data_IF_490245298785
#
_entry.id   IF_490245298785
#
_cell.length_a   1.000
_cell.length_b   1.000
_cell.length_c   1.000
_cell.angle_alpha   90.00
_cell.angle_beta   90.00
_cell.angle_gamma   90.00
#
_symmetry.space_group_name_H-M   'P 1'
#
loop_
_entity.id
_entity.type
_entity.pdbx_description
1 polymer ?
#
# COMPACT_ATOMS: atom_id res chain seq x y z
N UNK A 1 -8.91 -10.69 7.86
CA UNK A 1 -8.21 -10.90 6.99
C UNK A 1 -7.46 -12.90 7.10
N UNK A 2 -6.77 -12.96 8.02
CA UNK A 2 -6.85 -14.33 7.89
C UNK A 2 -7.66 -15.86 8.03
N UNK A 3 -9.23 -15.27 8.61
CA UNK A 3 -10.43 -16.15 8.23
C UNK A 3 -10.79 -15.78 6.39
N UNK A 4 -11.30 -15.31 6.34
CA UNK A 4 -11.02 -15.07 4.82
C UNK A 4 -10.29 -15.74 3.45
N UNK A 5 -9.25 -15.73 3.57
CA UNK A 5 -7.85 -16.11 3.31
C UNK A 5 -7.98 -17.62 3.58
N UNK A 6 -8.39 -18.01 4.87
CA UNK A 6 -8.13 -19.44 4.52
C UNK A 6 -9.57 -20.55 3.93
N UNK A 7 -10.87 -19.72 4.84
CA UNK A 7 -12.08 -20.34 3.96
C UNK A 7 -12.41 -19.71 2.20
N UNK A 8 -12.28 -18.78 1.90
CA UNK A 8 -11.77 -18.34 0.68
C UNK A 8 -11.31 -18.70 -0.42
N UNK A 9 -10.88 -19.98 -1.36
CA UNK A 9 -9.56 -20.34 -2.10
C UNK A 9 -9.27 -19.42 -3.11
N UNK A 10 -10.44 -18.51 -4.28
CA UNK A 10 -10.25 -17.48 -4.83
C UNK A 10 -9.53 -16.44 -4.08
N UNK A 11 -9.47 -15.82 -2.74
CA UNK A 11 -8.72 -15.32 -1.79
C UNK A 11 -7.62 -15.49 -1.55
N UNK A 12 -7.32 -16.48 -1.45
CA UNK A 12 -5.82 -17.26 -1.26
C UNK A 12 -5.00 -17.01 -2.51
N UNK A 13 -5.30 -17.40 -3.78
CA UNK A 13 -5.29 -17.68 -4.98
C UNK A 13 -4.85 -15.71 -5.57
N UNK A 14 -5.79 -15.06 -5.22
CA UNK A 14 -5.59 -13.52 -5.53
C UNK A 14 -4.87 -12.59 -4.34
N UNK A 15 -4.17 -13.59 -3.12
CA UNK A 15 -4.38 -11.91 -2.23
C UNK A 15 -2.81 -12.64 -1.23
N UNK A 16 -1.63 -13.19 -1.83
CA UNK A 16 -0.77 -13.63 -1.09
C UNK A 16 0.02 -12.22 -0.27
N UNK A 17 -0.30 -11.46 -0.39
CA UNK A 17 0.04 -10.28 0.96
C UNK A 17 -0.94 -10.31 1.40
N UNK A 18 -2.13 -10.85 1.80
CA UNK A 18 -3.70 -11.34 3.13
C UNK A 18 -2.61 -12.11 3.89
N UNK A 19 -1.88 -13.15 2.99
CA UNK A 19 -1.02 -14.05 3.98
C UNK A 19 -0.04 -13.57 5.36
N UNK A 20 0.40 -12.67 4.91
CA UNK A 20 1.09 -11.71 5.88
C UNK A 20 0.95 -10.90 6.41
N UNK A 21 -0.62 -10.86 6.68
CA UNK A 21 -1.77 -9.26 6.95
C UNK A 21 -2.32 -10.02 8.01
N UNK A 22 -2.46 -9.22 9.26
CA UNK A 22 -2.63 -9.58 10.68
C UNK A 22 -3.86 -8.16 10.85
N UNK A 23 -5.10 -8.57 10.79
CA UNK A 23 -5.95 -7.21 11.24
C UNK A 23 -7.59 -7.16 10.49
N UNK A 24 -8.06 -5.91 10.59
CA UNK A 24 -9.22 -6.13 9.82
C UNK A 24 -9.11 -5.18 9.15
N UNK A 25 -10.20 -5.37 7.85
CA UNK A 25 -10.45 -5.09 6.77
C UNK A 25 -11.48 -4.76 6.20
N UNK A 26 -12.17 -3.92 5.47
CA UNK A 26 -13.41 -3.82 4.81
C UNK A 26 -13.45 -3.78 3.24
N UNK A 27 -14.14 -4.27 2.71
CA UNK A 27 -14.28 -4.53 1.04
C UNK A 27 -15.75 -4.11 1.07
N UNK A 28 -15.61 -2.85 -0.07
CA UNK A 28 -16.73 -2.80 -1.01
C UNK A 28 -16.45 -2.94 -2.55
N UNK A 29 -16.40 -4.08 -3.18
CA UNK A 29 -16.35 -4.50 -4.58
C UNK A 29 -17.26 -5.12 -5.39
N UNK A 30 -17.50 -4.51 -6.49
CA UNK A 30 -18.00 -5.15 -7.65
C UNK A 30 -16.77 -5.78 -8.39
N UNK A 31 -17.18 -6.90 -8.72
CA UNK A 31 -16.85 -7.85 -10.01
C UNK A 31 -17.58 -8.78 -10.66
N UNK A 32 -17.26 -8.55 -11.78
CA UNK A 32 -18.05 -9.59 -12.71
C UNK A 32 -17.15 -10.21 -13.86
N UNK A 33 -17.51 -11.42 -14.41
CA UNK A 33 -16.80 -11.89 -15.05
C UNK A 33 -16.83 -13.94 -15.28
N UNK A 34 -15.88 -14.69 -15.97
CA UNK A 34 -16.57 -15.64 -16.32
C UNK A 34 -16.11 -16.58 -15.56
N UNK A 35 -16.73 -17.69 -14.63
CA UNK A 35 -16.06 -18.88 -14.36
C UNK A 35 -15.47 -20.29 -15.21
N UNK A 36 -14.73 -20.75 -15.01
CA UNK A 36 -14.92 -21.87 -15.61
C UNK A 36 -15.39 -23.33 -15.45
N UNK A 37 -15.24 -24.71 -15.93
CA UNK A 37 -15.82 -25.86 -15.80
C UNK A 37 -15.85 -26.22 -13.90
N UNK A 38 -15.05 -25.92 -12.92
CA UNK A 38 -14.54 -26.19 -11.54
C UNK A 38 -14.94 -24.81 -10.48
N UNK A 39 -15.42 -23.83 -11.27
CA UNK A 39 -16.48 -22.84 -10.60
C UNK A 39 -14.77 -21.82 -10.60
N UNK A 40 -13.86 -21.87 -10.78
CA UNK A 40 -12.91 -20.88 -10.60
C UNK A 40 -12.95 -19.69 -11.55
N UNK A 41 -12.37 -18.56 -11.57
CA UNK A 41 -12.45 -17.35 -12.13
C UNK A 41 -11.68 -17.23 -13.35
N UNK A 42 -12.25 -16.84 -14.24
CA UNK A 42 -11.10 -17.00 -15.84
C UNK A 42 -10.72 -15.37 -15.99
N UNK A 43 -9.38 -15.33 -15.29
CA UNK A 43 -8.96 -13.59 -14.98
C UNK A 43 -8.94 -12.41 -16.17
N UNK A 44 -8.81 -12.76 -17.10
CA UNK A 44 -8.92 -11.75 -18.67
C UNK A 44 -10.27 -11.67 -18.55
N UNK A 45 -11.35 -11.49 -18.12
CA UNK A 45 -12.56 -12.16 -17.98
C UNK A 45 -12.69 -10.93 -16.86
N UNK A 46 -12.79 -10.60 -15.91
CA UNK A 46 -12.51 -10.31 -14.87
C UNK A 46 -12.78 -8.60 -15.00
N UNK A 47 -14.24 -7.85 -14.60
CA UNK A 47 -14.13 -6.45 -14.67
C UNK A 47 -14.59 -5.74 -13.37
N UNK A 48 -14.29 -4.94 -12.98
CA UNK A 48 -14.79 -3.91 -12.11
C UNK A 48 -13.83 -3.29 -11.09
N UNK A 49 -14.17 -3.33 -9.93
CA UNK A 49 -13.39 -2.69 -8.65
C UNK A 49 -14.19 -2.29 -7.58
N UNK A 50 -13.24 -1.31 -6.98
CA UNK A 50 -13.77 -1.24 -5.39
C UNK A 50 -12.88 -0.38 -3.91
N UNK A 51 -13.03 -0.48 -3.17
CA UNK A 51 -12.30 0.60 -2.21
C UNK A 51 -11.89 -1.20 -1.20
N UNK A 52 -10.86 -1.06 -0.98
CA UNK A 52 -10.64 -2.10 0.14
C UNK A 52 -10.05 -1.14 1.50
N UNK A 53 -10.81 -0.83 2.51
CA UNK A 53 -10.64 -0.01 3.54
C UNK A 53 -9.42 -0.70 4.74
N UNK A 54 -8.44 -0.25 4.90
CA UNK A 54 -7.68 -0.68 5.75
C UNK A 54 -7.87 -0.15 7.53
N UNK A 55 -8.74 -0.61 8.39
CA UNK A 55 -9.01 0.15 9.54
C UNK A 55 -7.61 -0.09 10.75
N UNK A 56 -7.34 -1.74 10.66
CA UNK A 56 -5.90 -1.67 11.34
C UNK A 56 -5.29 -2.96 10.93
N UNK A 57 -4.13 -3.15 10.19
CA UNK A 57 -3.06 -3.89 9.62
C UNK A 57 -2.21 -4.30 10.09
N UNK A 58 -1.79 -5.03 10.99
CA UNK A 58 -0.08 -5.20 10.74
C UNK A 58 0.56 -6.41 9.60
N UNK A 59 1.39 -5.69 8.93
CA UNK A 59 1.58 -6.36 7.89
C UNK A 59 3.55 -6.71 8.20
N UNK A 60 3.08 -8.18 8.28
CA UNK A 60 4.63 -9.21 8.84
C UNK A 60 5.32 -10.23 7.56
N UNK A 61 6.82 -9.82 7.15
CA UNK A 61 7.52 -10.99 5.75
C UNK A 61 6.44 -10.39 4.52
N UNK A 62 6.00 -9.02 4.29
CA UNK A 62 5.72 -9.16 3.18
C UNK A 62 7.04 -8.55 2.05
N UNK A 63 7.25 -9.45 1.26
CA UNK A 63 8.25 -9.24 0.97
C UNK A 63 8.65 -8.05 0.07
N UNK A 64 7.52 -7.15 -0.28
CA UNK A 64 7.50 -5.84 -0.84
C UNK A 64 7.95 -4.50 -0.49
N UNK A 65 7.96 -4.77 1.02
CA UNK A 65 8.44 -3.56 2.41
C UNK A 65 9.35 -4.22 3.08
N UNK A 66 9.81 -5.48 2.93
CA UNK A 66 11.39 -6.08 3.56
C UNK A 66 12.18 -5.77 2.04
N UNK A 67 11.74 -5.53 1.14
CA UNK A 67 12.95 -5.53 -0.06
C UNK A 67 12.57 -3.64 -0.38
N UNK A 68 11.92 -2.91 0.38
CA UNK A 68 11.48 -1.71 -0.11
C UNK A 68 12.77 -1.47 1.41
N UNK A 69 12.45 -1.85 2.33
CA UNK A 69 13.15 -1.56 3.73
C UNK A 69 14.93 -1.79 3.43
N UNK A 70 15.46 -3.08 2.73
CA UNK A 70 16.97 -3.62 2.38
C UNK A 70 17.20 -1.91 1.34
N UNK A 71 16.63 -1.75 0.02
CA UNK A 71 16.91 -0.97 -0.74
C UNK A 71 16.87 0.33 -0.12
N UNK A 72 16.37 0.99 0.79
CA UNK A 72 16.42 2.19 1.29
C UNK A 72 17.18 2.67 2.55
N UNK A 73 17.55 1.08 3.68
CA UNK A 73 18.16 1.17 4.66
C UNK A 73 17.26 1.80 5.64
N UNK A 74 16.06 1.67 5.52
CA UNK A 74 14.90 2.23 6.47
C UNK A 74 13.87 0.57 7.48
N UNK A 75 14.47 -0.12 7.84
CA UNK A 75 13.96 -0.93 8.38
C UNK A 75 12.56 -0.58 9.38
N UNK A 76 12.36 0.21 9.98
CA UNK A 76 11.11 0.78 9.99
C UNK A 76 9.81 0.41 8.95
N UNK A 77 10.02 0.28 7.75
CA UNK A 77 9.41 0.11 6.69
C UNK A 77 8.80 -1.47 6.49
N UNK A 78 10.02 -2.36 7.04
CA UNK A 78 10.00 -3.69 7.00
C UNK A 78 8.42 -4.38 7.05
N UNK A 79 8.02 -3.71 8.53
CA UNK A 79 6.94 -4.82 8.68
C UNK A 79 5.82 -3.41 9.19
N UNK A 80 5.27 -2.79 8.19
CA UNK A 80 4.39 -1.44 8.62
C UNK A 80 3.40 -1.86 9.40
N UNK A 81 2.63 -1.29 10.27
CA UNK A 81 1.15 -1.05 10.56
C UNK A 81 0.79 0.10 10.09
N UNK A 82 -0.47 -0.63 9.25
CA UNK A 82 -1.25 0.08 8.65
C UNK A 82 -2.51 0.89 9.25
N UNK A 83 -3.22 2.17 9.00
CA UNK A 83 -4.39 2.16 9.38
C UNK A 83 -5.05 3.40 8.99
N UNK A 84 -6.38 3.47 9.09
CA UNK A 84 -7.19 4.25 8.11
C UNK A 84 -6.58 4.62 7.24
N UNK A 85 -6.54 3.99 5.75
CA UNK A 85 -5.71 3.27 4.86
C UNK A 85 -7.66 2.97 3.33
N UNK A 86 -7.70 3.88 2.32
CA UNK A 86 -8.28 3.36 1.42
C UNK A 86 -7.74 3.62 0.21
N UNK A 87 -8.19 2.21 -0.18
CA UNK A 87 -7.11 1.80 -1.44
C UNK A 87 -8.38 1.45 -1.77
N UNK A 88 -8.54 2.32 -3.53
CA UNK A 88 -9.16 2.14 -4.27
C UNK A 88 -8.75 1.47 -5.82
N UNK A 89 -9.10 0.58 -6.68
CA UNK A 89 -8.69 -0.30 -7.40
C UNK A 89 -9.85 -0.26 -8.25
N UNK A 90 -9.26 -0.60 -9.57
CA UNK A 90 -10.09 -0.82 -10.95
C UNK A 90 -9.42 -2.18 -11.65
N UNK A 91 -10.76 -3.10 -11.83
CA UNK A 91 -9.93 -4.51 -12.57
C UNK A 91 -10.28 -5.10 -13.87
N UNK A 92 -9.63 -4.91 -15.18
CA UNK A 92 -9.89 -4.76 -16.10
C UNK A 92 -8.55 -5.98 -16.96
N UNK A 93 -9.32 -7.14 -17.87
CA UNK A 93 -8.14 -7.90 -18.50
C UNK A 93 -6.96 -8.42 -17.65
N UNK A 94 -7.43 -8.57 -16.56
CA UNK A 94 -6.25 -9.45 -15.74
C UNK A 94 -5.25 -8.32 -15.15
N UNK A 95 -5.69 -7.30 -15.33
CA UNK A 95 -5.10 -6.08 -14.37
C UNK A 95 -5.73 -5.20 -13.34
N UNK A 96 -5.19 -5.18 -12.29
CA UNK A 96 -5.40 -4.33 -11.19
C UNK A 96 -4.89 -3.06 -10.99
N UNK A 97 -5.50 -2.16 -11.65
CA UNK A 97 -5.10 -0.69 -11.35
C UNK A 97 -5.31 0.08 -9.73
N UNK A 98 -4.28 0.41 -8.63
CA UNK A 98 -3.93 0.61 -7.72
C UNK A 98 -4.53 2.09 -8.21
N UNK A 99 -5.14 2.93 -7.65
CA UNK A 99 -5.37 4.35 -7.83
C UNK A 99 -4.08 4.81 -6.14
N UNK A 100 -3.62 6.32 -6.47
CA UNK A 100 -3.37 6.84 -5.52
C UNK A 100 -3.47 6.44 -4.22
N UNK A 101 -2.99 6.35 -3.04
CA UNK A 101 -3.15 6.34 -2.12
C UNK A 101 -1.70 6.18 -1.64
N UNK A 102 -2.38 7.32 0.53
CA UNK A 102 -0.79 7.52 1.04
C UNK A 102 -1.15 7.06 2.43
N UNK A 103 -0.58 6.56 3.03
CA UNK A 103 -0.34 6.13 4.47
C UNK A 103 0.84 6.56 5.29
N UNK A 104 0.95 6.36 7.05
CA UNK A 104 1.54 7.34 7.48
C UNK A 104 2.52 5.92 8.28
N UNK A 105 3.70 5.57 8.54
CA UNK A 105 4.34 4.60 8.55
C UNK A 105 5.37 4.78 9.92
N UNK A 106 5.83 4.60 10.90
CA UNK A 106 6.87 4.65 11.90
C UNK A 106 7.61 6.32 11.32
N UNK A 107 6.34 7.59 11.17
CA UNK A 107 7.41 8.93 10.72
C UNK A 107 7.41 8.92 9.47
N UNK A 108 7.57 7.76 8.56
CA UNK A 108 7.59 7.90 7.11
C UNK A 108 6.00 7.96 6.09
N UNK A 109 5.59 8.97 5.35
CA UNK A 109 4.69 8.93 4.53
C UNK A 109 4.65 8.16 2.68
N UNK A 110 4.56 7.37 2.99
CA UNK A 110 4.88 6.24 1.79
C UNK A 110 3.39 7.29 0.77
N UNK A 111 3.17 7.27 -0.43
CA UNK A 111 2.73 6.68 -1.51
C UNK A 111 3.03 6.06 -2.42
N UNK A 112 2.16 5.28 -2.77
CA UNK A 112 1.85 4.50 -3.89
C UNK A 112 0.83 4.39 -4.55
N UNK A 113 1.01 3.91 -6.14
CA UNK A 113 0.12 3.91 -6.79
C UNK A 113 0.54 2.85 -8.00
N UNK A 114 0.25 2.27 -8.97
CA UNK A 114 0.50 1.24 -10.40
C UNK A 114 -0.49 0.42 -10.48
N UNK A 115 -0.27 -0.83 -10.93
CA UNK A 115 -0.78 -2.06 -11.24
C UNK A 115 -0.32 -3.03 -10.73
N UNK A 116 -1.16 -4.08 -10.25
CA UNK A 116 -0.60 -5.49 -10.17
C UNK A 116 -1.88 -6.36 -11.04
N UNK A 117 -1.28 -7.84 -11.48
CA UNK A 117 -2.13 -8.71 -11.71
C UNK A 117 -2.19 -9.91 -10.93
N UNK A 118 -3.63 -10.74 -11.69
CA UNK A 118 -4.23 -11.85 -10.43
C UNK A 118 -2.84 -13.32 -10.52
N UNK A 119 -1.87 -12.80 -11.53
CA UNK A 119 -0.96 -13.78 -11.84
C UNK A 119 0.50 -13.40 -10.98
N UNK A 120 -0.01 -12.39 -10.21
CA UNK A 120 1.05 -11.65 -9.24
C UNK A 120 2.32 -10.92 -9.70
N UNK A 121 1.95 -10.16 -11.03
CA UNK A 121 3.15 -9.59 -11.43
C UNK A 121 3.06 -8.14 -10.97
N UNK A 122 4.06 -7.16 -10.66
CA UNK A 122 3.96 -5.82 -10.16
C UNK A 122 4.56 -5.00 -11.27
N UNK A 123 4.02 -3.35 -11.10
CA UNK A 123 4.52 -2.22 -11.82
C UNK A 123 3.67 -1.31 -10.85
N UNK A 124 5.02 -0.74 -9.96
CA UNK A 124 4.28 0.21 -8.86
C UNK A 124 5.26 0.94 -8.44
N UNK A 125 4.82 2.37 -8.51
CA UNK A 125 5.92 3.50 -8.28
C UNK A 125 5.10 3.68 -6.93
N UNK A 126 6.29 3.83 -5.84
CA UNK A 126 6.63 4.49 -4.46
C UNK A 126 6.87 5.90 -4.16
N UNK A 127 6.41 6.49 -3.80
CA UNK A 127 7.39 7.68 -2.99
C UNK A 127 7.29 7.34 -1.83
N UNK A 128 8.81 7.04 -1.49
CA UNK A 128 8.83 7.34 0.26
C UNK A 128 9.01 8.59 1.15
N UNK A 129 7.85 8.95 1.28
CA UNK A 129 8.01 10.68 1.94
C UNK A 129 9.25 10.50 3.25
N UNK A 130 10.01 11.16 3.64
CA UNK A 130 10.56 11.09 4.77
C UNK A 130 10.17 12.16 5.79
N UNK A 131 10.71 11.55 7.19
CA UNK A 131 10.31 12.40 7.99
C UNK A 131 11.18 13.85 8.07
N UNK A 132 9.91 15.14 8.93
CA UNK A 132 8.85 15.14 9.33
C UNK A 132 7.51 14.87 8.60
N UNK A 133 8.14 15.78 7.59
CA UNK A 133 6.84 16.34 6.78
C UNK A 133 6.74 15.02 5.30
N UNK A 134 7.46 14.16 4.91
CA UNK A 134 7.25 13.50 3.44
C UNK A 134 7.58 14.61 2.60
N UNK A 135 7.82 15.77 2.55
CA UNK A 135 7.95 16.11 1.35
C UNK A 135 9.01 16.03 0.65
N UNK A 136 10.41 15.74 1.77
CA UNK A 136 11.64 14.96 0.78
C UNK A 136 11.08 13.41 0.72
N UNK A 137 11.53 12.68 -0.32
CA UNK A 137 11.12 11.42 -0.44
C UNK A 137 12.00 10.53 -1.71
N UNK A 138 11.92 9.54 -1.26
CA UNK A 138 12.86 8.51 -2.15
C UNK A 138 11.90 7.79 -3.04
N UNK A 139 12.44 8.24 -4.26
CA UNK A 139 11.42 7.54 -5.28
C UNK A 139 11.71 6.39 -5.62
N UNK A 140 10.93 5.19 -5.72
CA UNK A 140 11.61 3.90 -5.94
C UNK A 140 10.24 3.36 -6.88
N UNK A 141 10.90 2.29 -7.74
CA UNK A 141 9.86 1.64 -9.13
C UNK A 141 10.13 0.27 -8.23
N UNK A 142 8.58 -0.60 -8.08
CA UNK A 142 8.98 -1.99 -7.79
C UNK A 142 8.23 -2.74 -9.18
N UNK A 143 9.43 -3.51 -9.63
CA UNK A 143 8.63 -4.41 -10.37
C UNK A 143 9.12 -6.16 -10.21
N UNK A 144 9.05 -6.86 -10.97
CA UNK A 144 8.87 -8.51 -10.82
C UNK A 144 7.76 -8.93 -10.28
N UNK A 145 7.37 -9.78 -9.19
CA UNK A 145 6.38 -10.61 -9.03
C UNK A 145 6.10 -10.16 -6.99
N UNK A 146 5.33 -10.59 -6.76
CA UNK A 146 4.99 -10.39 -5.72
C UNK A 146 5.75 -11.50 -4.50
N UNK A 147 5.99 -12.67 -4.70
CA UNK A 147 7.03 -13.35 -4.05
C UNK A 147 8.49 -13.16 -4.44
N UNK A 148 8.78 -12.30 -5.72
CA UNK A 148 10.44 -11.84 -6.27
C UNK A 148 9.93 -10.58 -6.58
N UNK A 149 9.86 -9.56 -5.54
CA UNK A 149 9.69 -7.87 -5.91
C UNK A 149 11.00 -7.47 -6.06
N UNK A 150 11.29 -6.40 -7.42
CA UNK A 150 12.64 -5.66 -7.55
C UNK A 150 12.31 -4.61 -7.33
N UNK A 151 13.09 -3.84 -6.68
CA UNK A 151 13.06 -2.66 -6.25
C UNK A 151 14.28 -1.97 -6.97
N UNK A 152 13.92 -0.60 -7.68
CA UNK A 152 14.97 0.08 -8.33
C UNK A 152 14.57 1.62 -7.49
N UNK A 153 16.10 2.12 -7.65
CA UNK A 153 15.29 3.76 -7.41
C UNK A 153 15.26 4.29 -8.98
N UNK A 154 13.69 4.87 -8.42
CA UNK A 154 13.27 5.83 -9.70
C UNK A 154 13.94 6.98 -10.30
N UNK A 155 14.12 7.43 -11.19
CA UNK A 155 14.82 9.05 -11.70
C UNK A 155 13.21 9.98 -11.25
N UNK A 156 12.09 9.57 -11.71
CA UNK A 156 10.91 10.15 -11.45
C UNK A 156 9.63 9.70 -10.82
N UNK A 157 9.39 10.39 -10.11
CA UNK A 157 8.07 10.24 -9.38
C UNK A 157 7.65 11.95 -8.96
N UNK A 158 8.35 12.75 -9.86
CA UNK A 158 7.78 14.16 -9.26
C UNK A 158 6.26 14.13 -8.99
N UNK A 159 5.48 13.60 -10.08
CA UNK A 159 4.29 13.71 -10.34
C UNK A 159 3.75 12.82 -8.88
N UNK A 160 4.17 12.08 -8.38
CA UNK A 160 3.71 11.59 -6.92
C UNK A 160 4.63 12.89 -5.57
N UNK A 161 4.78 13.91 -5.43
CA UNK A 161 5.40 14.68 -5.37
C UNK A 161 4.31 15.54 -4.10
N UNK A 162 4.04 15.85 -3.03
CA UNK A 162 3.49 16.47 -2.74
C UNK A 162 3.59 18.26 -2.82
N UNK A 163 2.70 18.62 -3.79
CA UNK A 163 2.37 20.01 -3.59
C UNK A 163 1.17 20.75 -2.71
N UNK A 164 0.57 19.89 -2.25
CA UNK A 164 -0.40 20.19 -1.12
C UNK A 164 0.05 19.77 0.38
N UNK A 165 0.14 20.92 1.17
CA UNK A 165 0.38 20.61 2.87
C UNK A 165 -1.09 20.34 2.98
N UNK A 166 -0.33 18.54 3.71
CA UNK A 166 -1.91 17.52 4.12
C UNK A 166 -2.41 18.68 5.41
N UNK A 167 -2.48 20.03 5.85
CA UNK A 167 -3.37 20.33 6.80
C UNK A 167 -2.98 20.36 7.79
N UNK A 168 -2.07 19.55 8.43
CA UNK A 168 -1.78 19.47 9.56
C UNK A 168 -0.22 20.69 9.55
N UNK A 169 -0.99 21.95 10.46
CA UNK A 169 0.23 22.45 11.01
C UNK A 169 0.28 22.30 12.09
N UNK A 170 2.44 22.37 12.38
CA UNK A 170 2.37 22.12 13.56
C UNK A 170 1.76 22.93 14.49
N UNK A 171 1.31 22.68 15.28
CA UNK A 171 1.40 23.50 16.80
C UNK A 171 2.81 23.75 17.13
N UNK A 172 2.16 25.58 17.07
CA UNK A 172 3.64 26.62 17.69
C UNK A 172 3.90 25.37 18.93
N UNK A 173 5.03 24.89 19.61
CA UNK A 173 5.66 24.98 20.71
C UNK A 173 5.01 26.37 21.80
N UNK A 174 4.21 26.15 22.47
CA UNK A 174 3.95 27.43 23.28
C UNK A 174 5.44 27.40 24.44
N UNK A 175 5.97 28.57 24.22
CA UNK A 175 6.86 29.49 24.75
C UNK A 175 6.15 28.92 26.31
N UNK A 176 6.78 28.04 27.34
CA UNK A 176 6.93 28.35 28.59
C UNK A 176 7.02 29.55 29.41
N UNK A 177 6.85 30.65 29.24
CA UNK A 177 6.87 32.28 30.16
C UNK A 177 7.06 31.25 31.34
N UNK A 178 8.56 31.88 31.64
CA UNK A 178 9.34 31.61 33.04
C UNK A 178 8.58 32.97 33.68
N UNK A 179 7.39 32.80 34.32
CA UNK A 179 7.14 33.76 35.42
C UNK A 179 8.21 33.53 36.55
N UNK A 180 9.45 34.66 36.20
CA UNK A 180 10.10 34.96 37.56
C UNK A 180 9.50 35.82 38.32
N UNK A 181 8.76 35.11 39.35
CA UNK A 181 7.95 36.08 40.36
C UNK A 181 9.34 37.09 41.11
N UNK A 182 9.18 38.47 41.08
CA UNK A 182 10.28 39.28 42.27
C UNK A 182 10.13 38.80 44.10
#
# INVERSE_FOLDING_TARGET
IKRAYNEVKMFREMASAAESAEGIVSLDYKVAGILDGNMAPIYPSLTGGGTLSVNKVKMKGFKMFGTVSKKTGKDAIANPDLSKVDIKTTIKNNIITIERFKFKVAGFRPRIEGTTSFDGKLNIKMRLGLPPLGIIGIPLKITGTQDDPKVQLGKQTEDLEETEYDGEVPTPLQNQETSETK
#
